data_IF_181316035336
#
_entry.id   IF_181316035336
#
_cell.length_a   1.000
_cell.length_b   1.000
_cell.length_c   1.000
_cell.angle_alpha   90.00
_cell.angle_beta   90.00
_cell.angle_gamma   90.00
#
_symmetry.space_group_name_H-M   'P 1'
#
loop_
_entity.id
_entity.type
_entity.pdbx_description
1 polymer ?
#
# COMPACT_ATOMS: atom_id res chain seq x y z
N UNK A 1 -1.39 21.58 14.97
CA UNK A 1 -0.91 20.87 14.04
C UNK A 1 -0.67 21.73 12.87
N UNK A 2 -0.22 21.88 11.81
CA UNK A 2 -0.13 22.53 10.57
C UNK A 2 -1.09 22.26 9.73
N UNK A 3 -1.56 22.85 9.10
CA UNK A 3 -2.48 22.07 7.91
C UNK A 3 -1.93 21.08 6.75
N UNK A 4 -0.98 22.02 6.17
CA UNK A 4 0.30 20.67 5.58
C UNK A 4 0.52 19.76 6.25
N UNK A 5 0.82 19.85 7.50
CA UNK A 5 0.97 18.37 8.35
C UNK A 5 -0.25 16.98 8.14
N UNK A 6 -1.15 17.84 8.77
CA UNK A 6 -2.41 17.09 8.95
C UNK A 6 -2.66 16.75 7.09
N UNK A 7 -2.98 17.37 6.00
CA UNK A 7 -2.98 16.72 4.95
C UNK A 7 -2.09 15.95 4.63
N UNK A 8 -0.56 15.82 4.90
CA UNK A 8 0.53 15.05 4.31
C UNK A 8 0.03 13.74 5.06
N UNK A 9 -0.18 13.76 6.26
CA UNK A 9 -0.24 12.44 7.15
C UNK A 9 -1.58 11.88 6.68
N UNK A 10 -2.73 12.35 6.37
CA UNK A 10 -4.00 11.51 5.88
C UNK A 10 -3.68 10.90 4.61
N UNK A 11 -2.57 11.49 3.82
CA UNK A 11 -2.05 10.52 2.74
C UNK A 11 -1.25 9.58 3.15
N UNK A 12 -0.30 9.48 3.56
CA UNK A 12 0.59 9.07 4.49
C UNK A 12 -0.25 7.73 5.51
N UNK A 13 -1.03 7.84 5.68
CA UNK A 13 -2.52 6.65 6.54
C UNK A 13 -3.07 5.98 5.75
N UNK A 14 -3.71 6.65 4.25
CA UNK A 14 -4.08 6.26 3.22
C UNK A 14 -2.92 5.08 2.59
N UNK A 15 -1.84 5.29 2.14
CA UNK A 15 -0.88 4.87 1.45
C UNK A 15 -0.58 3.13 2.48
N UNK A 16 -0.50 3.55 3.61
CA UNK A 16 -0.06 2.52 4.66
C UNK A 16 -1.05 1.39 5.16
N UNK A 17 -2.58 2.02 4.87
CA UNK A 17 -3.65 1.23 4.81
C UNK A 17 -4.09 0.47 3.76
N UNK A 18 -3.70 0.83 2.99
CA UNK A 18 -3.82 0.54 1.57
C UNK A 18 -2.54 -1.16 1.02
N UNK A 19 -0.98 -0.22 1.15
CA UNK A 19 -0.20 -1.28 1.20
C UNK A 19 -0.61 -2.56 2.13
N UNK A 20 -0.59 -2.25 3.49
CA UNK A 20 -1.33 -3.87 4.36
C UNK A 20 -2.23 -4.25 3.96
N UNK A 21 -3.18 -3.91 3.06
CA UNK A 21 -4.88 -4.60 2.56
C UNK A 21 -3.93 -5.26 1.41
N UNK A 22 -3.36 -4.62 0.39
CA UNK A 22 -2.58 -5.19 -0.66
C UNK A 22 -1.68 -6.56 -0.08
N UNK A 23 -0.64 -6.42 0.86
CA UNK A 23 -0.30 -7.42 1.59
C UNK A 23 -0.71 -8.59 1.83
N UNK A 24 -1.85 -8.61 1.84
CA UNK A 24 -2.92 -9.85 2.92
C UNK A 24 -3.28 -10.83 1.50
N UNK A 25 -2.90 -10.27 0.42
CA UNK A 25 -3.23 -11.00 -1.03
C UNK A 25 -1.87 -11.39 -1.23
N UNK A 26 -0.62 -11.76 -1.09
CA UNK A 26 0.55 -12.28 -0.87
C UNK A 26 0.33 -13.58 -0.70
N UNK A 27 0.74 -14.38 -2.23
CA UNK A 27 0.50 -15.90 -2.30
C UNK A 27 -1.31 -16.10 -2.42
N UNK A 28 -1.84 -15.27 -3.18
CA UNK A 28 -3.39 -15.25 -2.99
C UNK A 28 -3.82 -14.76 -4.67
N UNK A 29 -3.07 -14.11 -5.62
CA UNK A 29 -3.35 -13.79 -6.87
C UNK A 29 -3.30 -14.73 -7.81
N UNK A 30 -4.11 -14.36 -8.78
CA UNK A 30 -4.44 -16.05 -10.29
C UNK A 30 -3.47 -16.21 -10.59
N UNK A 31 -2.48 -15.29 -10.98
CA UNK A 31 -1.16 -15.78 -11.74
C UNK A 31 -0.16 -15.23 -10.96
N UNK A 32 1.42 -15.87 -10.81
CA UNK A 32 2.55 -16.18 -10.01
C UNK A 32 2.67 -14.10 -10.74
N UNK A 33 2.63 -13.67 -11.67
CA UNK A 33 2.75 -12.63 -12.44
C UNK A 33 1.99 -11.62 -11.92
N UNK A 34 0.98 -11.92 -12.04
CA UNK A 34 0.04 -11.24 -10.71
C UNK A 34 0.48 -10.90 -9.47
N UNK A 35 0.19 -11.94 -8.69
CA UNK A 35 0.69 -12.08 -7.04
C UNK A 35 2.07 -11.30 -7.00
N UNK A 36 2.89 -11.52 -7.76
CA UNK A 36 4.02 -10.47 -7.81
C UNK A 36 3.89 -8.96 -7.85
N UNK A 37 3.23 -8.24 -9.06
CA UNK A 37 2.49 -7.24 -9.24
C UNK A 37 1.96 -6.78 -7.98
N UNK A 38 1.53 -6.93 -7.67
CA UNK A 38 0.33 -6.59 -6.33
C UNK A 38 1.61 -6.45 -5.30
N UNK A 39 1.97 -7.65 -4.59
CA UNK A 39 3.38 -7.53 -4.01
C UNK A 39 4.37 -5.97 -3.91
N UNK A 40 4.76 -6.06 -5.14
CA UNK A 40 5.09 -4.80 -5.87
C UNK A 40 4.58 -3.31 -5.61
N UNK A 41 3.16 -3.33 -6.15
CA UNK A 41 2.37 -2.37 -5.76
C UNK A 41 2.32 -2.11 -4.13
N UNK A 42 2.08 -3.10 -3.28
CA UNK A 42 2.20 -2.95 -1.73
C UNK A 42 3.21 -2.43 -1.25
N UNK A 43 4.48 -3.03 -2.00
CA UNK A 43 5.96 -2.48 -1.04
C UNK A 43 5.86 -0.60 -1.85
N UNK A 44 5.77 -0.40 -2.97
CA UNK A 44 5.87 0.77 -3.07
C UNK A 44 4.79 2.16 -2.32
N UNK A 45 3.57 1.30 -1.72
CA UNK A 45 2.63 2.20 -0.91
C UNK A 45 3.27 2.37 0.70
N UNK A 46 4.09 1.22 0.92
CA UNK A 46 4.87 1.41 2.16
C UNK A 46 6.11 2.59 1.93
N UNK A 47 6.94 2.44 1.01
CA UNK A 47 8.06 3.68 0.57
C UNK A 47 7.71 4.96 0.31
#
# INVERSE_FOLDING_TARGET
MSSLFTYTLRIADSSLILGQRMSEWCSNGPTLEEDIAMSNISLDMFG
#
